data_IF_434992761132
#
_entry.id   IF_434992761132
#
_cell.length_a   1.000
_cell.length_b   1.000
_cell.length_c   1.000
_cell.angle_alpha   90.00
_cell.angle_beta   90.00
_cell.angle_gamma   90.00
#
_symmetry.space_group_name_H-M   'P 1'
#
loop_
_entity.id
_entity.type
_entity.pdbx_description
1 polymer ?
#
# COMPACT_ATOMS: atom_id res chain seq x y z
N UNK A 1 26.47 -1.56 -27.69
CA UNK A 1 26.69 -2.69 -26.80
C UNK A 1 27.96 -1.70 -26.62
N UNK A 2 28.54 -1.07 -25.91
CA UNK A 2 29.78 -0.15 -25.14
C UNK A 2 30.64 -1.29 -24.67
N UNK A 3 31.92 -2.05 -24.86
CA UNK A 3 32.67 -2.62 -24.30
C UNK A 3 33.24 -1.97 -22.78
N UNK A 4 33.22 -2.86 -22.19
CA UNK A 4 33.30 -2.98 -20.46
C UNK A 4 34.76 -1.99 -20.65
N UNK A 5 35.86 -2.19 -21.48
CA UNK A 5 37.08 -0.98 -21.53
C UNK A 5 36.28 0.17 -21.95
N UNK A 6 35.45 0.78 -22.62
CA UNK A 6 34.92 2.27 -22.93
C UNK A 6 33.91 3.14 -21.94
N UNK A 7 33.61 1.67 -20.97
CA UNK A 7 33.04 2.01 -19.54
C UNK A 7 33.97 2.59 -19.03
N UNK A 8 34.97 1.83 -18.20
CA UNK A 8 35.89 2.29 -17.37
C UNK A 8 36.68 3.46 -17.96
N UNK A 9 36.88 3.86 -19.25
CA UNK A 9 37.43 4.73 -19.57
C UNK A 9 37.10 6.10 -19.42
N UNK A 10 35.58 6.06 -19.76
CA UNK A 10 34.95 7.11 -19.61
C UNK A 10 34.35 7.27 -18.18
N UNK A 11 34.72 6.65 -16.89
CA UNK A 11 33.74 6.87 -15.80
C UNK A 11 32.53 6.72 -15.76
N UNK A 12 31.50 5.72 -16.98
CA UNK A 12 30.25 5.96 -17.04
C UNK A 12 29.75 4.76 -16.34
N UNK A 13 30.35 4.29 -14.60
CA UNK A 13 30.06 3.42 -13.79
C UNK A 13 29.99 3.96 -12.56
N UNK A 14 29.00 4.04 -11.55
CA UNK A 14 29.16 4.21 -10.17
C UNK A 14 29.23 3.25 -9.37
N UNK A 15 30.46 3.00 -8.74
CA UNK A 15 30.95 2.75 -7.48
C UNK A 15 29.78 1.90 -6.30
N UNK A 16 29.39 0.88 -6.30
CA UNK A 16 28.18 0.34 -5.80
C UNK A 16 29.39 -0.49 -4.53
N UNK A 17 28.59 -0.50 -3.25
CA UNK A 17 29.43 -1.31 -2.31
C UNK A 17 28.08 -2.37 -1.79
N UNK A 18 28.16 -3.72 -1.41
CA UNK A 18 27.88 -4.70 -0.78
C UNK A 18 27.56 -4.33 0.63
N UNK A 19 26.49 -4.44 0.40
CA UNK A 19 26.33 -3.66 2.35
C UNK A 19 25.58 -5.13 2.98
N UNK A 20 26.41 -5.36 4.06
CA UNK A 20 26.41 -6.22 4.92
C UNK A 20 26.81 -7.90 3.86
N UNK A 21 27.74 -8.48 4.75
CA UNK A 21 28.18 -9.80 4.65
C UNK A 21 27.31 -10.98 5.30
N UNK A 22 26.09 -10.87 4.65
CA UNK A 22 25.06 -12.11 5.36
C UNK A 22 24.81 -13.24 4.11
N UNK A 23 25.58 -13.82 4.05
CA UNK A 23 25.71 -15.17 3.25
C UNK A 23 23.88 -15.87 2.82
N UNK A 24 23.48 -16.22 3.79
CA UNK A 24 21.85 -16.21 3.57
C UNK A 24 20.78 -15.07 3.70
N UNK A 25 21.21 -13.70 3.44
CA UNK A 25 20.02 -13.13 3.79
C UNK A 25 20.16 -12.44 1.82
N UNK A 26 19.21 -11.41 2.17
CA UNK A 26 19.06 -10.51 0.50
C UNK A 26 20.08 -9.28 0.93
N UNK A 27 20.71 -9.41 -0.66
CA UNK A 27 22.11 -8.70 -0.78
C UNK A 27 21.63 -7.02 -0.63
N UNK A 28 22.10 -6.43 -0.26
CA UNK A 28 21.56 -5.17 -0.11
C UNK A 28 23.34 -4.46 -1.29
N UNK A 29 22.93 -3.47 -2.14
CA UNK A 29 24.43 -2.76 -3.06
C UNK A 29 23.55 -1.40 -3.12
N UNK A 30 24.52 -1.03 -2.32
CA UNK A 30 24.41 0.48 -1.85
C UNK A 30 25.13 1.06 -2.52
N UNK A 31 25.00 2.34 -2.88
CA UNK A 31 26.40 3.17 -3.46
C UNK A 31 26.89 3.99 -1.92
N UNK A 32 28.17 4.19 -2.21
CA UNK A 32 28.83 4.39 -1.20
C UNK A 32 28.64 5.57 -0.70
N UNK A 33 27.83 6.87 -1.25
CA UNK A 33 27.72 7.95 -0.74
C UNK A 33 25.72 7.67 0.62
N UNK A 34 25.41 7.14 -0.08
CA UNK A 34 24.41 6.52 0.32
C UNK A 34 24.21 5.73 1.54
N UNK A 35 25.41 5.02 1.89
CA UNK A 35 25.85 4.05 3.13
C UNK A 35 25.48 4.86 4.16
N UNK A 36 26.17 5.76 4.67
CA UNK A 36 26.35 6.90 5.74
C UNK A 36 24.58 7.25 6.04
N UNK A 37 23.97 7.46 4.99
CA UNK A 37 22.60 7.64 5.37
C UNK A 37 21.75 6.77 5.80
N UNK A 38 21.96 5.41 5.25
CA UNK A 38 21.24 4.13 5.30
C UNK A 38 21.43 3.68 6.83
N UNK A 39 22.99 3.90 7.07
CA UNK A 39 23.13 3.24 8.33
C UNK A 39 22.73 3.77 9.63
N UNK A 40 22.35 5.01 9.65
CA UNK A 40 22.07 6.01 10.17
C UNK A 40 20.41 5.73 10.71
N UNK A 41 20.19 5.56 10.26
CA UNK A 41 18.42 4.92 10.14
C UNK A 41 18.20 3.87 10.88
N UNK A 42 19.12 2.57 10.02
CA UNK A 42 19.02 0.61 10.37
C UNK A 42 19.33 1.07 11.91
N UNK A 43 20.72 1.85 12.48
CA UNK A 43 21.13 1.84 14.00
C UNK A 43 20.20 2.62 14.70
N UNK A 44 19.79 4.10 14.45
CA UNK A 44 18.73 4.53 15.29
C UNK A 44 17.67 3.84 15.49
N UNK A 45 17.19 3.11 14.86
CA UNK A 45 15.41 2.70 14.54
C UNK A 45 15.30 1.70 15.58
N UNK A 46 14.70 1.50 16.45
CA UNK A 46 14.39 0.06 17.15
C UNK A 46 13.30 -0.87 16.66
N UNK A 47 12.36 -0.20 16.01
CA UNK A 47 11.24 -1.16 15.75
C UNK A 47 11.23 -1.09 13.82
N UNK A 48 10.41 -2.30 13.35
CA UNK A 48 10.19 -2.47 11.98
C UNK A 48 8.75 -2.22 12.17
N UNK A 49 7.92 -1.67 10.52
CA UNK A 49 6.38 -1.96 11.10
C UNK A 49 6.42 -3.67 10.94
N UNK A 50 6.91 -4.52 10.46
CA UNK A 50 6.77 -6.11 11.22
C UNK A 50 6.42 -6.13 12.12
N UNK A 51 7.33 -5.95 13.08
CA UNK A 51 7.55 -5.75 14.58
C UNK A 51 6.06 -5.45 14.94
N UNK A 52 5.50 -3.98 14.50
CA UNK A 52 4.22 -3.51 15.28
C UNK A 52 2.99 -3.72 14.02
N UNK A 53 3.11 -4.09 12.70
CA UNK A 53 1.68 -4.23 12.01
C UNK A 53 1.76 -5.67 11.53
N UNK A 54 0.11 -5.67 11.24
CA UNK A 54 -0.12 -6.77 10.30
C UNK A 54 -0.23 -6.43 8.86
N UNK A 55 0.11 -7.22 7.69
CA UNK A 55 0.40 -6.66 6.38
C UNK A 55 -0.96 -7.35 5.44
N UNK A 56 -1.93 -7.46 4.62
CA UNK A 56 -2.43 -7.93 4.00
C UNK A 56 -2.49 -7.43 2.38
N UNK A 57 -2.84 -8.12 1.42
CA UNK A 57 -3.15 -7.93 0.01
C UNK A 57 -4.52 -7.65 -0.04
N UNK A 58 -4.81 -6.99 -1.27
CA UNK A 58 -6.47 -6.75 -1.76
C UNK A 58 -6.68 -7.60 -2.32
N UNK A 59 -8.21 -8.03 -2.63
CA UNK A 59 -9.29 -8.67 -3.10
C UNK A 59 -8.45 -9.15 -4.57
N UNK A 60 -8.64 -10.54 -5.35
CA UNK A 60 -8.36 -10.76 -6.42
C UNK A 60 -9.82 -10.87 -6.93
N UNK A 61 -10.63 -10.79 -7.64
CA UNK A 61 -11.96 -10.80 -7.81
C UNK A 61 -11.73 -11.88 -9.06
N UNK A 62 -10.44 -11.72 -10.10
CA UNK A 62 -10.59 -12.98 -11.02
C UNK A 62 -11.36 -12.65 -12.19
N UNK A 63 -12.66 -11.60 -12.02
CA UNK A 63 -13.08 -10.82 -13.27
C UNK A 63 -13.73 -9.54 -12.78
N UNK A 64 -12.80 -7.97 -12.92
CA UNK A 64 -13.37 -7.03 -12.63
C UNK A 64 -14.37 -6.50 -12.91
N UNK A 65 -14.72 -7.05 -14.51
CA UNK A 65 -16.21 -6.47 -15.27
C UNK A 65 -16.89 -7.01 -14.43
N UNK A 66 -16.96 -8.28 -13.81
CA UNK A 66 -18.57 -9.16 -13.06
C UNK A 66 -18.70 -8.71 -11.59
N UNK A 67 -17.49 -8.03 -11.17
CA UNK A 67 -17.91 -7.58 -9.46
C UNK A 67 -17.48 -6.42 -9.27
N UNK A 68 -17.11 -5.37 -10.64
CA UNK A 68 -16.52 -3.78 -9.96
C UNK A 68 -18.17 -3.00 -10.83
N UNK A 69 -18.47 -2.28 -9.46
CA UNK A 69 -19.57 -1.29 -10.66
C UNK A 69 -19.07 -0.05 -10.56
N UNK A 70 -19.21 0.58 -11.54
CA UNK A 70 -19.56 2.35 -11.66
C UNK A 70 -20.60 2.82 -10.47
N UNK A 71 -20.26 4.12 -9.32
CA UNK A 71 -21.50 4.56 -8.29
C UNK A 71 -22.18 4.93 -9.25
N UNK A 72 -21.82 5.77 -10.48
CA UNK A 72 -22.86 6.25 -11.11
C UNK A 72 -23.86 5.69 -11.97
N UNK A 73 -23.62 3.98 -11.80
CA UNK A 73 -24.72 3.25 -12.87
C UNK A 73 -25.76 2.98 -12.33
N UNK A 74 -26.63 3.35 -12.48
CA UNK A 74 -28.13 3.45 -12.28
C UNK A 74 -28.66 1.86 -11.73
N UNK A 75 -27.66 0.67 -12.06
CA UNK A 75 -28.36 -0.53 -11.76
C UNK A 75 -27.66 -0.74 -10.24
N UNK A 76 -27.10 -0.13 -9.29
CA UNK A 76 -26.33 -0.19 -8.71
C UNK A 76 -27.34 0.02 -7.47
N UNK A 77 -28.76 0.86 -7.71
CA UNK A 77 -29.75 1.03 -6.87
C UNK A 77 -30.48 -0.22 -7.00
N UNK A 78 -29.94 -1.07 -7.65
CA UNK A 78 -30.60 -3.26 -7.43
C UNK A 78 -30.40 -3.95 -6.71
N UNK A 79 -28.90 -3.13 -6.12
CA UNK A 79 -28.45 -4.20 -5.27
C UNK A 79 -27.95 -4.12 -4.23
N UNK A 80 -28.80 -4.71 -2.85
CA UNK A 80 -28.41 -4.44 -1.67
C UNK A 80 -26.97 -3.83 -0.90
N UNK A 81 -27.05 -2.89 -0.06
CA UNK A 81 -25.82 -2.42 0.18
C UNK A 81 -25.18 -3.11 0.68
N UNK A 82 -25.68 -3.74 1.80
CA UNK A 82 -25.01 -5.13 2.25
C UNK A 82 -23.95 -5.70 1.38
N UNK A 83 -23.90 -5.79 0.60
CA UNK A 83 -22.80 -6.29 -0.99
C UNK A 83 -22.26 -5.51 -1.35
N UNK A 84 -22.08 -3.91 -1.32
CA UNK A 84 -21.37 -3.40 -2.09
C UNK A 84 -20.94 -2.79 -1.15
N UNK A 85 -19.24 -3.08 -1.30
CA UNK A 85 -17.94 -2.03 -1.09
C UNK A 85 -17.72 -1.12 -1.60
N UNK A 86 -16.89 -0.24 -0.72
CA UNK A 86 -15.79 0.56 -0.98
C UNK A 86 -14.75 -0.15 -2.41
N UNK A 87 -14.30 0.58 -3.21
CA UNK A 87 -13.28 0.02 -3.95
C UNK A 87 -12.77 0.75 -4.34
N UNK A 88 -11.24 0.64 -3.94
CA UNK A 88 -9.61 1.40 -4.07
C UNK A 88 -8.80 0.69 -4.93
N UNK A 89 -8.45 1.14 -6.04
CA UNK A 89 -7.76 0.56 -7.04
C UNK A 89 -6.08 1.46 -6.78
N UNK A 90 -5.16 0.89 -7.10
CA UNK A 90 -3.43 1.80 -6.56
C UNK A 90 -3.74 3.05 -7.42
N UNK A 91 -4.56 4.03 -8.54
CA UNK A 91 -4.46 5.21 -8.89
C UNK A 91 -5.42 6.00 -8.01
N UNK A 92 -6.17 5.81 -6.84
CA UNK A 92 -6.60 6.07 -5.90
C UNK A 92 -6.24 6.84 -4.69
N UNK A 93 -4.86 6.08 -4.43
CA UNK A 93 -3.48 5.91 -3.21
C UNK A 93 -3.25 7.30 -3.08
N UNK A 94 -3.38 8.14 -2.63
CA UNK A 94 -1.89 9.61 -2.44
C UNK A 94 -1.06 9.46 -1.77
N UNK A 95 -0.15 10.28 -1.55
CA UNK A 95 0.21 10.81 0.03
C UNK A 95 -0.95 11.06 0.85
N UNK A 96 -1.16 10.52 2.33
CA UNK A 96 -1.98 10.48 3.47
C UNK A 96 -3.57 10.38 3.15
N UNK A 97 -4.07 10.73 2.16
CA UNK A 97 -5.13 10.38 1.54
C UNK A 97 -5.49 9.22 0.41
N UNK A 98 -7.11 9.10 0.16
CA UNK A 98 -7.65 7.95 -0.65
C UNK A 98 -8.00 9.14 -1.25
N UNK A 99 -8.33 9.27 -2.56
CA UNK A 99 -9.13 9.91 -3.45
C UNK A 99 -10.17 9.44 -3.42
N UNK A 100 -11.57 10.27 -3.69
CA UNK A 100 -13.01 9.90 -3.76
C UNK A 100 -12.96 8.39 -5.02
N UNK A 101 -13.30 7.43 -4.50
CA UNK A 101 -13.28 6.20 -5.55
C UNK A 101 -14.78 6.17 -6.21
N UNK A 102 -14.22 5.88 -7.62
CA UNK A 102 -15.94 6.32 -8.72
C UNK A 102 -16.20 4.71 -8.77
N UNK A 103 -15.73 3.97 -7.78
CA UNK A 103 -16.49 2.44 -7.90
C UNK A 103 -16.54 1.55 -7.13
N UNK A 104 -17.65 0.66 -6.82
CA UNK A 104 -17.77 -0.21 -5.66
C UNK A 104 -17.40 -1.38 -5.98
N UNK A 105 -17.09 -2.42 -5.28
CA UNK A 105 -17.02 -4.23 -5.04
C UNK A 105 -18.75 -4.41 -4.76
N UNK A 106 -18.54 -5.90 -5.81
CA UNK A 106 -20.17 -6.44 -5.62
C UNK A 106 -19.05 -7.91 -4.62
N UNK A 107 -19.68 -7.76 -3.37
CA UNK A 107 -18.78 -8.66 -2.23
C UNK A 107 -19.48 -9.72 -2.28
N UNK A 108 -19.47 -10.57 -3.43
CA UNK A 108 -20.27 -11.57 -3.32
C UNK A 108 -20.25 -12.99 -2.66
N UNK A 109 -19.27 -12.96 -2.13
CA UNK A 109 -18.75 -13.95 -1.34
C UNK A 109 -19.77 -14.33 0.38
N UNK A 110 -20.90 -13.40 0.29
CA UNK A 110 -21.71 -13.36 1.40
C UNK A 110 -22.69 -13.94 0.82
N UNK A 111 -22.84 -14.39 -0.11
CA UNK A 111 -24.11 -14.90 -1.07
C UNK A 111 -24.06 -16.70 -0.70
N UNK A 112 -24.92 -17.65 -0.27
CA UNK A 112 -24.68 -18.70 0.52
C UNK A 112 -25.08 -19.74 -1.02
N UNK A 113 -26.16 -18.94 -1.72
CA UNK A 113 -27.04 -19.95 -2.41
C UNK A 113 -27.55 -18.81 -3.70
N UNK A 114 -26.86 -19.67 -5.24
CA UNK A 114 -27.53 -18.71 -6.72
C UNK A 114 -28.60 -18.17 -6.51
N UNK A 115 -29.61 -18.64 -5.71
CA UNK A 115 -31.01 -18.40 -5.77
C UNK A 115 -31.49 -17.04 -4.79
N UNK A 116 -30.21 -16.82 -3.84
CA UNK A 116 -30.61 -15.78 -2.74
C UNK A 116 -30.73 -14.60 -3.33
N UNK A 117 -29.84 -14.38 -4.48
CA UNK A 117 -29.57 -13.05 -5.00
C UNK A 117 -29.54 -12.94 -6.20
N UNK A 118 -31.04 -13.40 -7.05
CA UNK A 118 -31.10 -13.38 -8.39
C UNK A 118 -30.68 -11.95 -9.25
N UNK A 119 -30.76 -10.79 -8.87
CA UNK A 119 -30.27 -9.55 -9.69
C UNK A 119 -28.85 -9.60 -9.54
N UNK A 120 -28.15 -9.83 -8.46
CA UNK A 120 -26.24 -9.88 -8.38
C UNK A 120 -26.10 -10.66 -9.51
N UNK A 121 -27.06 -12.12 -9.17
CA UNK A 121 -26.62 -13.25 -9.86
C UNK A 121 -26.68 -13.30 -11.71
N UNK A 122 -27.72 -12.52 -11.78
CA UNK A 122 -28.08 -12.78 -13.24
C UNK A 122 -27.74 -11.50 -13.90
N UNK A 123 -27.62 -10.74 -13.29
CA UNK A 123 -27.92 -9.32 -14.15
C UNK A 123 -26.53 -8.57 -13.93
N UNK A 124 -25.87 -9.11 -12.81
CA UNK A 124 -24.18 -8.46 -13.13
C UNK A 124 -23.49 -9.36 -13.08
N UNK A 125 -23.44 -10.69 -12.70
CA UNK A 125 -22.69 -11.85 -12.16
C UNK A 125 -22.41 -12.78 -13.51
N UNK A 126 -23.48 -13.14 -13.75
CA UNK A 126 -23.70 -14.02 -14.64
C UNK A 126 -23.35 -13.65 -16.12
N UNK A 127 -23.86 -12.74 -16.50
CA UNK A 127 -22.75 -11.88 -17.61
C UNK A 127 -21.61 -12.92 -18.25
N UNK A 128 -20.70 -12.62 -17.30
CA UNK A 128 -19.56 -13.46 -17.24
C UNK A 128 -19.62 -15.29 -16.55
N UNK A 129 -20.49 -15.48 -16.57
CA UNK A 129 -20.15 -16.75 -15.51
C UNK A 129 -19.66 -18.17 -16.76
N UNK A 130 -19.58 -18.14 -18.07
CA UNK A 130 -18.38 -18.74 -18.26
C UNK A 130 -16.92 -18.70 -18.40
N UNK A 131 -16.68 -17.34 -18.01
CA UNK A 131 -15.18 -17.20 -18.22
C UNK A 131 -15.22 -17.16 -16.52
N UNK A 132 -15.85 -17.12 -15.64
CA UNK A 132 -15.89 -17.42 -14.30
C UNK A 132 -15.82 -19.12 -14.13
N UNK A 133 -16.52 -19.65 -14.56
CA UNK A 133 -16.81 -21.21 -14.66
C UNK A 133 -15.20 -21.66 -14.89
N UNK A 134 -14.30 -21.35 -16.03
CA UNK A 134 -13.34 -21.33 -16.60
C UNK A 134 -11.76 -21.11 -15.69
N UNK A 135 -12.17 -21.05 -14.24
CA UNK A 135 -11.29 -20.19 -13.33
C UNK A 135 -10.89 -21.44 -12.79
N UNK A 136 -9.68 -21.43 -12.24
CA UNK A 136 -8.97 -22.58 -11.66
C UNK A 136 -9.24 -22.84 -10.50
N UNK A 137 -9.93 -21.87 -9.72
CA UNK A 137 -10.49 -21.88 -8.18
C UNK A 137 -11.79 -22.57 -8.59
N UNK A 138 -12.77 -22.56 -9.33
CA UNK A 138 -14.32 -23.08 -9.73
C UNK A 138 -13.85 -24.49 -10.19
N UNK A 139 -12.76 -24.47 -10.85
CA UNK A 139 -12.72 -26.19 -12.01
C UNK A 139 -11.99 -26.93 -10.64
N UNK A 140 -11.14 -26.92 -9.67
CA UNK A 140 -11.12 -27.47 -8.53
C UNK A 140 -11.75 -27.34 -7.14
N UNK A 141 -12.89 -26.66 -7.31
CA UNK A 141 -14.10 -26.96 -6.51
C UNK A 141 -13.92 -26.51 -5.22
N UNK A 142 -12.51 -25.13 -5.22
CA UNK A 142 -12.38 -24.86 -4.17
C UNK A 142 -13.22 -22.99 -3.96
N UNK A 143 -13.80 -22.44 -5.09
CA UNK A 143 -15.02 -21.63 -5.00
C UNK A 143 -15.99 -21.57 -5.86
N UNK A 144 -17.34 -21.26 -5.57
CA UNK A 144 -18.58 -21.30 -6.56
C UNK A 144 -18.01 -19.91 -7.38
N UNK A 145 -18.76 -20.15 -8.99
CA UNK A 145 -18.80 -18.89 -10.31
C UNK A 145 -18.72 -17.77 -9.68
N UNK A 146 -19.90 -18.00 -8.57
CA UNK A 146 -20.31 -16.14 -8.75
C UNK A 146 -19.44 -15.73 -7.17
N UNK A 147 -18.27 -16.48 -6.66
CA UNK A 147 -17.49 -15.81 -5.76
C UNK A 147 -16.44 -15.00 -5.91
N UNK A 148 -16.01 -14.26 -5.30
CA UNK A 148 -14.40 -13.36 -5.59
C UNK A 148 -13.28 -14.46 -5.31
N UNK A 149 -12.47 -14.51 -6.19
CA UNK A 149 -11.34 -15.52 -7.08
C UNK A 149 -10.46 -15.70 -5.16
N UNK A 150 -10.17 -14.72 -4.85
CA UNK A 150 -9.61 -14.11 -3.82
C UNK A 150 -10.29 -13.13 -2.61
N UNK A 151 -11.67 -13.33 -2.15
CA UNK A 151 -12.39 -12.38 -1.41
C UNK A 151 -11.71 -11.47 0.12
N UNK A 152 -10.79 -12.60 0.16
CA UNK A 152 -10.21 -12.25 1.73
C UNK A 152 -11.48 -12.05 2.91
N UNK A 153 -11.19 -12.27 4.29
CA UNK A 153 -12.02 -11.51 5.75
C UNK A 153 -12.57 -10.46 5.04
N UNK A 154 -13.79 -10.07 5.51
CA UNK A 154 -14.18 -8.82 6.02
C UNK A 154 -13.58 -8.02 6.46
N UNK A 155 -13.70 -8.49 7.76
CA UNK A 155 -12.95 -7.81 8.81
C UNK A 155 -11.91 -7.35 9.01
N UNK A 156 -11.00 -7.77 7.66
CA UNK A 156 -9.93 -6.87 7.74
C UNK A 156 -9.71 -5.93 6.74
N UNK A 157 -10.60 -5.48 6.30
CA UNK A 157 -11.05 -4.39 5.75
C UNK A 157 -12.02 -3.26 5.97
N UNK A 158 -12.94 -3.59 7.43
CA UNK A 158 -13.54 -3.22 8.13
C UNK A 158 -13.34 -2.86 9.25
N UNK A 159 -11.69 -2.32 9.04
CA UNK A 159 -10.52 -1.40 10.23
C UNK A 159 -10.16 0.00 9.62
N UNK A 160 -9.77 0.74 10.81
CA UNK A 160 -8.63 1.35 10.17
C UNK A 160 -7.41 1.01 10.04
N UNK A 161 -6.64 1.51 8.52
CA UNK A 161 -4.85 0.65 8.22
C UNK A 161 -4.95 1.98 7.23
N UNK A 162 -3.54 1.36 6.88
CA UNK A 162 -2.97 2.44 6.17
C UNK A 162 -3.03 1.04 4.79
N UNK A 163 -3.34 2.28 3.48
CA UNK A 163 -2.97 1.55 2.21
C UNK A 163 -2.18 2.27 1.52
N UNK A 164 -1.75 1.43 0.53
CA UNK A 164 -0.47 1.72 -0.23
C UNK A 164 -0.32 0.98 -1.42
N UNK A 165 0.03 1.52 -2.75
CA UNK A 165 -0.10 0.72 -4.25
C UNK A 165 1.49 -0.07 -4.17
N UNK A 166 1.33 -1.56 -4.85
CA UNK A 166 2.36 -2.63 -4.89
C UNK A 166 3.45 -2.24 -5.91
N UNK A 167 2.75 -0.85 -6.58
CA UNK A 167 3.41 -0.67 -7.47
C UNK A 167 3.76 1.31 -7.50
N UNK A 168 4.68 1.66 -7.36
CA UNK A 168 4.94 3.31 -7.25
C UNK A 168 6.66 4.06 -7.67
N UNK A 169 6.33 5.33 -8.17
CA UNK A 169 7.60 6.25 -8.58
C UNK A 169 7.70 6.87 -6.66
N UNK A 170 7.11 6.83 -5.79
CA UNK A 170 7.35 7.63 -4.60
C UNK A 170 6.62 6.71 -3.73
N UNK A 171 7.08 6.86 -2.30
CA UNK A 171 5.97 6.38 -0.80
C UNK A 171 4.86 7.36 -0.91
N UNK A 172 3.56 6.99 -1.05
CA UNK A 172 2.04 7.07 -1.28
C UNK A 172 1.16 6.22 -0.09
N UNK A 173 1.34 6.38 1.17
CA UNK A 173 0.97 5.31 2.72
C UNK A 173 -0.16 6.82 2.64
N UNK A 174 -1.72 5.80 2.78
CA UNK A 174 -2.94 6.94 2.88
C UNK A 174 -3.59 6.20 4.17
N UNK A 175 -4.00 7.07 5.51
CA UNK A 175 -5.04 6.53 6.01
C UNK A 175 -6.32 5.76 5.49
N UNK A 176 -6.93 4.79 5.85
CA UNK A 176 -8.31 4.56 5.26
C UNK A 176 -9.19 4.40 6.79
N UNK A 177 -10.21 5.10 6.93
CA UNK A 177 -11.08 4.89 7.99
C UNK A 177 -12.73 4.79 7.61
N UNK A 178 -12.64 4.44 6.20
CA UNK A 178 -13.82 4.05 5.77
C UNK A 178 -14.29 3.11 5.41
N UNK A 179 -13.62 2.16 5.64
CA UNK A 179 -13.70 0.44 5.57
C UNK A 179 -13.91 0.38 4.16
N UNK A 180 -12.56 0.72 3.25
CA UNK A 180 -12.48 0.46 2.22
C UNK A 180 -12.00 -0.89 1.36
N UNK A 181 -12.68 -1.52 0.56
CA UNK A 181 -12.15 -2.57 0.39
C UNK A 181 -11.10 -2.07 -1.11
N UNK A 182 -10.45 -2.96 -1.52
CA UNK A 182 -9.17 -2.90 -2.45
C UNK A 182 -8.99 -3.58 -3.38
N UNK A 183 -8.41 -3.36 -4.63
CA UNK A 183 -7.92 -4.41 -5.29
C UNK A 183 -6.64 -5.26 -4.98
N UNK A 184 -6.45 -6.06 -5.66
CA UNK A 184 -5.22 -6.95 -5.55
C UNK A 184 -3.89 -6.14 -5.59
N UNK A 185 -3.57 -4.65 -6.57
CA UNK A 185 -2.72 -3.71 -6.91
C UNK A 185 -2.69 -2.98 -5.70
N UNK A 186 -3.50 -3.38 -4.64
CA UNK A 186 -3.05 -2.46 -3.59
C UNK A 186 -2.81 -3.54 -1.85
N UNK A 187 -1.63 -3.16 -1.31
CA UNK A 187 -1.49 -3.22 0.02
C UNK A 187 -1.58 -2.84 1.21
N UNK A 188 -2.17 -3.57 2.06
CA UNK A 188 -2.63 -2.21 3.54
C UNK A 188 -1.85 -3.34 4.91
N UNK A 189 -1.72 -2.52 5.43
CA UNK A 189 -1.72 -3.23 7.03
C UNK A 189 -2.37 -2.30 8.31
N UNK A 190 -2.28 -2.81 8.95
CA UNK A 190 -2.96 -2.34 10.18
C UNK A 190 -2.21 -2.27 11.42
N UNK A 191 -2.11 -1.40 12.46
CA UNK A 191 -1.40 -1.96 13.82
C UNK A 191 -2.00 -2.85 14.67
N UNK A 192 -0.98 -3.67 15.32
CA UNK A 192 -1.54 -5.13 15.99
C UNK A 192 -1.73 -3.92 17.17
N UNK A 193 -2.59 -4.57 18.15
CA UNK A 193 -3.43 -4.53 19.39
C UNK A 193 -2.68 -3.59 20.08
N UNK A 194 -1.14 -4.65 20.94
CA UNK A 194 -0.35 -4.51 21.72
C UNK A 194 0.67 -2.85 21.37
N UNK A 195 0.20 -2.50 19.90
CA UNK A 195 0.97 -1.17 19.56
C UNK A 195 0.29 0.31 19.34
N UNK A 196 -1.61 -0.19 19.56
CA UNK A 196 -1.80 0.87 19.12
C UNK A 196 -2.17 2.08 20.30
N UNK A 197 -1.70 1.97 21.23
CA UNK A 197 -1.24 2.81 22.32
C UNK A 197 0.24 3.45 22.37
N UNK A 198 0.91 2.88 21.60
CA UNK A 198 2.26 3.34 21.00
C UNK A 198 2.99 4.05 20.00
N UNK A 199 1.95 3.62 18.88
CA UNK A 199 2.35 4.34 17.85
C UNK A 199 0.74 4.20 16.89
N UNK A 200 0.77 5.81 16.49
CA UNK A 200 -1.03 6.10 16.06
C UNK A 200 -0.27 6.11 13.93
N UNK A 201 -1.40 5.72 13.32
CA UNK A 201 -1.96 5.98 11.74
C UNK A 201 -0.72 7.10 11.48
N UNK A 202 -1.59 8.24 11.88
CA UNK A 202 -1.28 9.82 11.70
C UNK A 202 0.09 9.91 11.52
N UNK A 203 1.20 9.24 12.78
CA UNK A 203 2.70 9.07 12.65
C UNK A 203 2.99 8.17 11.72
N UNK A 204 2.27 7.38 11.45
CA UNK A 204 3.39 6.60 10.52
C UNK A 204 3.35 6.92 9.39
N UNK A 205 1.77 7.53 8.65
CA UNK A 205 2.16 8.40 7.35
C UNK A 205 2.98 9.30 7.53
N UNK A 206 2.60 10.38 8.29
CA UNK A 206 4.17 10.90 8.20
C UNK A 206 5.31 10.92 8.26
N UNK A 207 5.88 10.37 8.82
CA UNK A 207 6.80 9.32 8.37
C UNK A 207 7.54 8.60 7.14
N UNK A 208 6.26 7.84 6.94
CA UNK A 208 6.39 6.59 5.63
C UNK A 208 6.60 7.78 4.23
N UNK A 209 5.46 8.87 4.57
CA UNK A 209 5.25 9.72 3.44
C UNK A 209 6.70 10.71 2.88
N UNK A 210 7.57 10.66 4.27
CA UNK A 210 8.57 11.87 4.10
C UNK A 210 9.36 11.58 3.13
N UNK A 211 10.19 13.04 2.62
CA UNK A 211 11.33 12.63 1.64
C UNK A 211 12.61 11.73 2.08
N UNK A 212 12.58 11.47 3.48
CA UNK A 212 13.77 10.86 4.67
C UNK A 212 13.38 9.23 3.87
N UNK A 213 12.16 9.35 4.58
CA UNK A 213 11.38 7.53 4.26
C UNK A 213 11.77 7.27 2.64
N UNK A 214 10.80 8.04 1.77
CA UNK A 214 11.01 7.81 0.76
C UNK A 214 12.67 7.22 -0.34
N UNK A 215 13.10 8.28 0.45
CA UNK A 215 14.91 7.99 -0.26
C UNK A 215 15.06 6.41 0.67
N UNK A 216 15.54 6.55 1.72
CA UNK A 216 15.36 5.32 2.61
C UNK A 216 15.10 4.46 1.50
N UNK A 217 13.58 3.51 1.67
CA UNK A 217 12.84 2.59 1.04
C UNK A 217 13.43 2.92 -0.39
N UNK A 218 13.86 3.48 -1.18
CA UNK A 218 14.46 3.05 -2.73
C UNK A 218 15.57 2.63 -2.32
N UNK A 219 16.76 3.12 -2.08
CA UNK A 219 17.90 2.34 -1.69
C UNK A 219 17.84 1.25 -1.59
N UNK A 220 16.79 0.35 -1.16
CA UNK A 220 16.60 -1.31 -0.50
C UNK A 220 15.31 -2.00 -1.66
N UNK A 221 14.56 -0.89 -1.80
CA UNK A 221 13.38 -1.65 -3.34
C UNK A 221 13.76 -2.04 -3.79
N UNK A 222 12.87 -3.08 -4.64
CA UNK A 222 13.56 -3.15 -5.88
C UNK A 222 12.96 -2.38 -7.32
N UNK A 223 13.87 -1.51 -8.29
CA UNK A 223 13.47 -1.22 -9.57
C UNK A 223 13.08 -2.15 -9.93
N UNK A 224 11.66 -1.60 -10.64
CA UNK A 224 11.24 -2.33 -11.91
C UNK A 224 10.81 -1.39 -13.35
N UNK A 225 11.16 -0.30 -12.91
CA UNK A 225 11.55 0.88 -14.44
C UNK A 225 11.99 1.43 -14.11
N UNK A 226 12.15 2.76 -15.29
CA UNK A 226 13.02 3.55 -15.19
C UNK A 226 13.08 4.26 -13.49
N UNK A 227 11.38 4.50 -13.32
CA UNK A 227 11.13 5.39 -12.20
C UNK A 227 10.32 4.84 -11.04
N UNK A 228 9.99 3.43 -11.66
CA UNK A 228 8.89 2.59 -10.57
C UNK A 228 9.44 1.56 -9.55
N UNK A 229 9.11 1.52 -8.48
CA UNK A 229 9.78 0.29 -7.77
C UNK A 229 8.56 -0.50 -7.04
N UNK A 230 8.96 -1.26 -7.01
CA UNK A 230 8.32 -2.59 -6.04
C UNK A 230 7.81 -2.44 -4.55
N UNK A 231 6.90 -2.19 -4.42
CA UNK A 231 6.04 -2.02 -2.78
C UNK A 231 5.48 -3.39 -1.76
N UNK A 232 5.99 -4.36 -2.49
CA UNK A 232 5.57 -5.70 -1.62
C UNK A 232 6.04 -5.86 -0.57
N UNK A 233 5.09 -6.47 0.72
CA UNK A 233 5.04 -6.52 1.93
C UNK A 233 6.45 -6.96 2.36
N UNK A 234 7.59 -7.60 1.68
CA UNK A 234 8.68 -8.11 1.83
C UNK A 234 9.66 -7.16 2.03
N UNK A 235 9.51 -5.88 1.77
CA UNK A 235 10.17 -5.01 1.62
C UNK A 235 9.47 -4.11 2.66
N UNK A 236 8.44 -3.31 2.22
CA UNK A 236 7.57 -1.98 2.75
C UNK A 236 7.53 -3.04 4.48
N UNK A 237 7.30 -3.50 4.93
CA UNK A 237 7.00 -4.13 6.11
C UNK A 237 8.52 -4.18 7.48
N UNK A 238 9.66 -4.33 6.32
CA UNK A 238 11.56 -4.41 6.96
C UNK A 238 11.26 -3.10 7.27
N UNK A 239 10.74 -1.69 6.72
CA UNK A 239 10.93 -0.21 6.90
C UNK A 239 11.03 0.01 8.51
N UNK A 240 12.26 0.30 8.39
CA UNK A 240 13.12 0.61 10.15
C UNK A 240 11.86 2.13 10.61
N UNK A 241 11.25 1.63 11.83
CA UNK A 241 10.73 3.02 12.63
C UNK A 241 11.07 3.40 13.75
N UNK A 242 11.24 4.48 14.20
CA UNK A 242 11.45 5.21 15.64
C UNK A 242 10.67 5.83 16.19
N UNK A 243 10.50 5.77 17.56
CA UNK A 243 9.62 6.82 18.60
C UNK A 243 10.60 7.34 19.48
N UNK A 244 10.72 8.69 19.75
CA UNK A 244 11.38 9.48 20.42
C UNK A 244 10.92 10.66 20.79
N UNK A 245 11.59 11.89 21.13
CA UNK A 245 10.91 13.19 21.56
C UNK A 245 10.20 14.09 20.63
N UNK A 246 10.51 13.53 19.73
CA UNK A 246 9.69 14.50 18.12
C UNK A 246 8.55 13.83 17.62
N UNK A 247 7.93 12.49 18.29
CA UNK A 247 7.00 11.56 18.01
C UNK A 247 5.45 12.60 17.98
N UNK A 248 5.81 13.05 18.74
CA UNK A 248 4.27 14.08 19.09
C UNK A 248 3.98 15.05 18.07
N UNK A 249 5.12 15.46 17.85
CA UNK A 249 5.36 17.11 17.08
C UNK A 249 5.04 16.09 15.27
N UNK A 250 5.61 15.12 14.92
CA UNK A 250 5.13 14.28 13.48
C UNK A 250 4.00 14.36 13.61
N UNK A 251 3.03 13.70 14.55
CA UNK A 251 2.33 13.39 14.50
C UNK A 251 1.14 14.00 14.50
N UNK A 252 1.08 15.79 14.95
CA UNK A 252 0.49 16.49 14.96
C UNK A 252 0.68 17.23 13.77
N UNK A 253 2.12 17.70 13.31
CA UNK A 253 2.28 17.92 12.05
C UNK A 253 1.34 17.21 10.75
N UNK A 254 1.51 15.84 11.12
CA UNK A 254 0.72 14.70 10.31
C UNK A 254 -1.22 15.16 10.27
N UNK A 255 -1.10 15.14 11.28
CA UNK A 255 -2.73 15.52 11.59
C UNK A 255 -3.07 16.93 10.95
N UNK A 256 -2.35 17.88 10.59
CA UNK A 256 -2.38 18.99 10.09
C UNK A 256 -2.42 18.56 8.44
N UNK A 257 -1.70 17.86 8.34
CA UNK A 257 -1.88 17.42 6.61
C UNK A 257 -2.99 17.02 6.29
N UNK A 258 -3.32 16.13 7.18
CA UNK A 258 -4.90 15.37 6.74
C UNK A 258 -6.06 16.12 6.94
N UNK A 259 -5.68 17.26 7.75
CA UNK A 259 -6.91 18.02 8.62
C UNK A 259 -7.02 19.06 6.64
N UNK A 260 -6.03 19.48 6.19
CA UNK A 260 -5.76 20.32 5.33
C UNK A 260 -6.31 20.21 3.67
N UNK A 261 -5.71 18.75 4.06
CA UNK A 261 -6.18 17.50 2.46
C UNK A 261 -7.77 17.52 2.68
N UNK A 262 -8.27 17.06 3.89
CA UNK A 262 -9.93 17.06 3.76
C UNK A 262 -10.59 18.28 3.19
N UNK A 263 -10.17 19.66 4.00
CA UNK A 263 -11.07 20.33 3.54
C UNK A 263 -10.28 21.07 1.86
N UNK A 264 -9.83 20.10 1.41
CA UNK A 264 -9.52 20.38 -0.18
C UNK A 264 -8.60 21.53 -0.38
N UNK A 265 -7.46 21.51 0.48
CA UNK A 265 -6.84 22.42 0.68
C UNK A 265 -5.42 21.50 -0.24
N UNK A 266 -4.44 21.76 -1.43
CA UNK A 266 -3.87 20.94 -2.29
C UNK A 266 -2.15 21.36 -1.40
N UNK A 267 -2.16 22.71 -0.73
CA UNK A 267 -0.64 22.66 -0.61
C UNK A 267 -0.07 22.66 0.81
N UNK A 268 0.46 21.77 0.85
CA UNK A 268 0.76 20.99 2.23
C UNK A 268 2.48 20.97 2.64
N UNK A 269 2.98 21.90 1.58
CA UNK A 269 4.50 21.95 1.67
C UNK A 269 5.63 21.87 3.14
N UNK A 270 4.98 23.20 3.36
CA UNK A 270 5.11 23.54 4.56
C UNK A 270 5.40 22.70 5.64
N UNK A 271 4.35 21.72 5.81
CA UNK A 271 3.96 20.80 6.89
C UNK A 271 4.78 19.93 6.64
N UNK A 272 5.16 19.26 5.70
CA UNK A 272 5.88 18.34 5.25
C UNK A 272 7.38 18.46 4.84
N UNK A 273 7.95 19.78 4.89
CA UNK A 273 9.11 20.40 5.37
C UNK A 273 9.54 20.33 6.73
N UNK A 274 8.86 20.50 7.77
CA UNK A 274 8.49 20.53 8.79
C UNK A 274 8.64 19.25 9.42
N UNK A 275 8.07 18.10 9.14
CA UNK A 275 8.10 17.05 9.03
C UNK A 275 9.49 16.26 8.85
N UNK A 276 10.18 16.91 7.86
CA UNK A 276 11.23 16.13 6.72
C UNK A 276 12.65 16.66 7.77
N UNK A 277 12.30 18.14 8.35
CA UNK A 277 13.54 18.66 9.32
C UNK A 277 13.20 17.81 10.98
N UNK A 278 12.17 17.71 12.01
CA UNK A 278 12.41 16.93 12.39
C UNK A 278 12.66 15.28 12.79
N UNK A 279 12.25 14.38 11.50
CA UNK A 279 13.09 13.75 11.16
C UNK A 279 14.41 13.06 11.22
N UNK A 280 14.73 14.59 10.42
CA UNK A 280 16.39 14.45 9.82
C UNK A 280 17.09 15.21 11.53
N UNK A 281 16.58 15.54 12.16
CA UNK A 281 16.96 16.10 13.31
C UNK A 281 16.90 15.13 14.33
N UNK A 282 16.25 13.92 14.06
CA UNK A 282 16.15 12.96 15.37
C UNK A 282 17.26 11.98 14.85
N UNK A 283 17.78 12.15 13.28
CA UNK A 283 18.48 10.80 13.20
C UNK A 283 20.08 11.35 12.34
N UNK A 284 19.85 12.64 13.08
CA UNK A 284 21.28 13.16 13.02
C UNK A 284 21.98 12.87 11.24
N UNK A 285 21.01 13.59 10.27
CA UNK A 285 21.03 13.75 8.69
C UNK A 285 20.27 14.69 8.08
#
# INVERSE_FOLDING_TARGET
FHSIEKLIENNIFERLILYKNTINKDWIIIKKEDKTFYDKIEDYCNYSLEDICTSFQGIITGCDKAFVIDKDDEKINLIDDRFLKSWVKNKEIQKYTIKDNRYKLIYSNDIKNESDNPIIINDFIGKYKERLLNRRECKKKLRLWYELQWGREKAIFERKKIMYPYKSFENRFAIDENNSFSSADVYSFYINKEYEEIFSYEYLVGLLNSEVYNKYFKINAKKISKNAYDYYPNKVMKIKIFKDSNYTHIEDLSKQVLQRLKNGESNISDLEYKINNLIRGSLGI
#
